data_IF_984584253755
#
_entry.id   IF_984584253755
#
_cell.length_a   1.000
_cell.length_b   1.000
_cell.length_c   1.000
_cell.angle_alpha   90.00
_cell.angle_beta   90.00
_cell.angle_gamma   90.00
#
_symmetry.space_group_name_H-M   'P 1'
#
loop_
_entity.id
_entity.type
_entity.pdbx_description
1 polymer ?
#
# COMPACT_ATOMS: atom_id res chain seq x y z
N UNK A 1 -17.61 -7.05 -19.04
CA UNK A 1 -16.82 -8.54 -18.12
C UNK A 1 -15.46 -8.66 -19.15
N UNK A 2 -14.68 -8.01 -19.61
CA UNK A 2 -13.38 -8.21 -20.01
C UNK A 2 -12.29 -7.70 -19.21
N UNK A 3 -12.88 -6.50 -18.63
CA UNK A 3 -11.68 -5.87 -17.96
C UNK A 3 -11.63 -6.44 -16.38
N UNK A 4 -12.94 -7.49 -15.92
CA UNK A 4 -12.81 -8.15 -14.77
C UNK A 4 -11.53 -8.76 -14.44
N UNK A 5 -11.03 -9.16 -15.36
CA UNK A 5 -10.07 -10.53 -15.71
C UNK A 5 -8.57 -9.78 -15.76
N UNK A 6 -8.57 -8.42 -15.66
CA UNK A 6 -7.00 -8.09 -15.69
C UNK A 6 -6.91 -7.39 -14.16
N UNK A 7 -8.09 -6.83 -13.45
CA UNK A 7 -8.93 -6.22 -12.24
C UNK A 7 -8.24 -7.31 -11.54
N UNK A 8 -8.03 -8.24 -11.48
CA UNK A 8 -7.47 -9.92 -10.82
C UNK A 8 -6.13 -10.19 -10.69
N UNK A 9 -5.69 -9.22 -11.88
CA UNK A 9 -3.63 -9.31 -11.99
C UNK A 9 -3.04 -8.48 -11.05
N UNK A 10 -3.51 -7.53 -11.53
CA UNK A 10 -3.18 -6.21 -10.42
C UNK A 10 -3.09 -6.26 -8.94
N UNK A 11 -3.89 -6.84 -8.66
CA UNK A 11 -4.08 -7.08 -7.19
C UNK A 11 -3.10 -8.77 -6.84
N UNK A 12 -3.20 -9.41 -8.38
CA UNK A 12 -2.05 -10.57 -7.79
C UNK A 12 -0.64 -10.73 -7.75
N UNK A 13 -0.19 -9.10 -8.38
CA UNK A 13 1.03 -8.55 -8.03
C UNK A 13 1.15 -7.70 -6.80
N UNK A 14 -0.02 -7.46 -6.00
CA UNK A 14 -0.15 -6.97 -4.96
C UNK A 14 -0.18 -7.89 -3.56
N UNK A 15 -0.74 -9.14 -3.98
CA UNK A 15 -1.02 -10.27 -3.26
C UNK A 15 0.06 -11.00 -3.48
N UNK A 16 1.31 -11.27 -4.46
CA UNK A 16 2.30 -12.30 -4.36
C UNK A 16 2.03 -12.96 -3.58
N UNK A 17 1.77 -14.45 -3.97
CA UNK A 17 2.46 -15.76 -3.38
C UNK A 17 3.71 -15.33 -2.87
N UNK A 18 4.27 -15.00 -1.27
CA UNK A 18 5.74 -15.18 -1.27
C UNK A 18 5.82 -16.40 -0.56
N UNK A 19 5.64 -17.79 -2.10
CA UNK A 19 5.86 -18.78 -1.56
C UNK A 19 7.48 -19.04 -2.15
N UNK A 20 8.08 -19.17 -0.68
CA UNK A 20 9.76 -20.27 -0.83
C UNK A 20 10.59 -19.45 -2.03
N UNK A 21 11.36 -17.98 -1.38
CA UNK A 21 12.80 -18.23 -1.58
C UNK A 21 13.25 -17.36 -0.23
N UNK A 22 14.08 -18.28 0.03
CA UNK A 22 15.12 -17.85 1.27
C UNK A 22 16.17 -17.22 0.95
N UNK A 23 16.29 -16.22 0.21
CA UNK A 23 17.25 -15.74 0.14
C UNK A 23 17.57 -13.80 0.20
N UNK A 24 18.32 -13.59 1.26
CA UNK A 24 18.61 -12.49 1.78
C UNK A 24 18.13 -11.41 0.78
N UNK A 25 17.26 -10.81 1.06
CA UNK A 25 17.35 -9.43 0.57
C UNK A 25 17.82 -7.71 1.84
N UNK A 26 19.17 -8.35 1.51
CA UNK A 26 19.79 -6.92 2.49
C UNK A 26 18.98 -5.65 2.42
N UNK A 27 17.79 -5.49 3.35
CA UNK A 27 17.90 -3.98 3.75
C UNK A 27 17.19 -3.80 4.67
N UNK A 28 18.02 -3.45 5.61
CA UNK A 28 18.05 -4.39 6.68
C UNK A 28 17.17 -3.94 8.02
N UNK A 29 16.24 -2.86 6.82
CA UNK A 29 15.11 -2.22 8.14
C UNK A 29 13.44 -2.82 7.69
N UNK A 30 13.47 -3.74 6.70
CA UNK A 30 12.11 -4.37 6.20
C UNK A 30 12.28 -5.73 6.23
N UNK A 31 12.01 -6.24 7.16
CA UNK A 31 11.62 -7.62 7.23
C UNK A 31 10.06 -7.82 6.60
N UNK A 32 10.00 -8.34 5.44
CA UNK A 32 8.67 -8.80 4.56
C UNK A 32 8.72 -10.00 5.06
N UNK A 33 6.94 -10.00 5.37
CA UNK A 33 6.07 -11.19 4.80
C UNK A 33 4.79 -10.82 3.99
N UNK A 34 4.15 -10.86 2.94
CA UNK A 34 2.87 -10.88 2.31
C UNK A 34 2.33 -9.66 3.01
N UNK A 35 1.70 -8.99 2.02
CA UNK A 35 0.50 -7.62 2.44
C UNK A 35 0.19 -6.94 3.26
N UNK A 36 1.16 -5.67 3.28
CA UNK A 36 0.75 -4.56 3.68
C UNK A 36 1.13 -4.35 5.34
N UNK A 37 1.60 -5.27 5.85
CA UNK A 37 1.66 -5.35 7.60
C UNK A 37 3.30 -5.05 8.00
N UNK A 38 4.23 -4.16 8.63
CA UNK A 38 5.62 -3.90 9.21
C UNK A 38 5.15 -3.95 10.45
N UNK A 39 5.82 -4.84 11.20
CA UNK A 39 6.81 -4.97 12.10
C UNK A 39 8.50 -4.63 12.44
N UNK A 40 8.42 -3.29 12.20
CA UNK A 40 9.57 -2.40 12.03
C UNK A 40 10.53 -2.70 12.95
N UNK A 41 11.81 -3.55 12.73
CA UNK A 41 12.84 -3.67 13.70
C UNK A 41 13.19 -2.26 13.81
N UNK A 42 13.65 -1.87 14.87
CA UNK A 42 13.92 -0.51 15.52
C UNK A 42 14.40 -0.03 14.77
N UNK A 43 14.57 1.32 15.48
CA UNK A 43 14.72 2.75 14.80
C UNK A 43 13.88 3.34 13.07
N UNK A 44 12.49 3.55 13.40
CA UNK A 44 11.67 4.77 13.16
C UNK A 44 11.08 5.41 14.34
N UNK A 45 11.16 6.95 13.85
CA UNK A 45 10.67 7.61 14.53
C UNK A 45 9.18 7.69 15.14
N UNK A 46 8.63 6.45 14.84
CA UNK A 46 7.64 5.56 15.32
C UNK A 46 7.49 3.92 15.65
N UNK A 47 8.50 3.74 15.36
CA UNK A 47 8.72 3.01 15.73
C UNK A 47 8.96 2.21 17.34
N UNK A 48 8.57 0.75 17.53
CA UNK A 48 8.74 0.63 19.25
C UNK A 48 10.04 0.00 19.70
N UNK A 49 10.08 0.32 20.99
CA UNK A 49 11.35 -0.37 21.82
C UNK A 49 10.87 -1.54 21.67
N UNK A 50 12.46 -2.88 21.56
CA UNK A 50 11.63 -4.24 21.00
C UNK A 50 11.16 -4.69 22.52
N UNK A 51 10.77 -5.85 22.34
CA UNK A 51 9.97 -6.08 23.89
C UNK A 51 8.93 -5.46 24.67
N UNK A 52 8.65 -4.13 24.12
CA UNK A 52 7.26 -3.25 25.14
C UNK A 52 6.32 -4.18 24.53
N UNK A 53 5.42 -3.71 25.35
CA UNK A 53 4.08 -4.01 26.01
C UNK A 53 3.59 -3.63 24.59
N UNK A 54 3.47 -2.45 23.75
CA UNK A 54 3.27 -1.74 22.77
C UNK A 54 3.72 -2.81 21.52
N UNK A 55 4.87 -3.16 21.28
CA UNK A 55 5.59 -3.85 20.18
C UNK A 55 5.01 -4.98 20.16
N UNK A 56 4.80 -5.96 21.50
CA UNK A 56 4.22 -7.38 21.54
C UNK A 56 2.56 -7.36 21.34
N UNK A 57 2.21 -6.52 21.65
CA UNK A 57 0.55 -6.73 21.00
C UNK A 57 0.67 -6.08 19.47
N UNK A 58 1.30 -5.27 19.18
CA UNK A 58 1.20 -4.99 17.47
C UNK A 58 1.43 -6.08 17.15
N UNK A 59 2.91 -6.38 17.38
CA UNK A 59 3.32 -8.04 16.85
C UNK A 59 2.09 -9.19 16.42
N UNK A 60 2.05 -9.65 18.13
CA UNK A 60 0.64 -10.26 17.88
C UNK A 60 -0.46 -10.24 17.20
N UNK A 61 -0.92 -8.68 17.08
CA UNK A 61 -2.52 -8.38 16.49
C UNK A 61 -2.12 -8.25 14.86
N UNK A 62 -0.38 -8.07 14.41
CA UNK A 62 -0.55 -8.47 12.84
C UNK A 62 -0.34 -10.07 12.64
N UNK A 63 -0.16 -10.45 13.42
CA UNK A 63 0.08 -11.95 13.19
C UNK A 63 -1.33 -12.74 13.33
N UNK A 64 -2.14 -12.42 13.88
CA UNK A 64 -3.87 -12.44 13.89
C UNK A 64 -4.36 -11.93 12.31
N UNK A 65 -4.23 -10.83 12.24
CA UNK A 65 -4.34 -10.03 10.68
C UNK A 65 -3.79 -10.99 9.74
N UNK A 66 -2.49 -11.64 9.34
CA UNK A 66 -2.14 -12.29 8.55
C UNK A 66 -2.80 -13.59 8.40
N UNK A 67 -3.67 -14.03 9.88
CA UNK A 67 -4.63 -15.43 9.58
C UNK A 67 -5.68 -15.20 9.50
N UNK A 68 -6.01 -13.86 8.95
CA UNK A 68 -7.37 -13.55 8.84
C UNK A 68 -8.11 -13.89 9.75
N UNK A 69 -7.79 -14.04 11.21
CA UNK A 69 -8.29 -13.60 12.62
C UNK A 69 -8.52 -12.05 13.29
N UNK A 70 -9.32 -11.69 12.10
CA UNK A 70 -9.33 -10.09 12.38
C UNK A 70 -10.33 -9.30 13.74
N UNK A 71 -11.27 -10.29 14.19
CA UNK A 71 -11.59 -9.81 15.47
C UNK A 71 -10.47 -10.17 16.53
N UNK A 72 -9.89 -11.02 16.70
CA UNK A 72 -8.73 -11.01 17.61
C UNK A 72 -7.55 -10.05 17.17
N UNK A 73 -7.49 -10.25 15.81
CA UNK A 73 -6.48 -8.51 15.49
C UNK A 73 -6.68 -7.58 16.66
N UNK A 74 -7.95 -7.35 16.06
CA UNK A 74 -8.85 -5.85 16.21
C UNK A 74 -8.33 -5.99 18.05
N UNK A 75 -8.79 -6.65 19.21
CA UNK A 75 -8.98 -6.56 20.38
C UNK A 75 -7.17 -7.03 20.46
N UNK A 76 -6.26 -7.28 19.89
CA UNK A 76 -4.98 -7.10 20.59
C UNK A 76 -4.53 -5.94 20.13
N UNK A 77 -4.70 -5.49 19.20
CA UNK A 77 -3.62 -4.30 18.16
C UNK A 77 -4.30 -2.87 18.94
N UNK A 78 -5.87 -3.24 19.35
CA UNK A 78 -6.56 -2.00 20.78
C UNK A 78 -5.74 -1.67 21.98
N UNK A 79 -5.49 -3.14 22.49
CA UNK A 79 -4.23 -2.91 23.59
C UNK A 79 -2.79 -2.58 23.36
N UNK A 80 -2.47 -2.80 21.97
CA UNK A 80 -0.81 -2.46 21.93
C UNK A 80 -1.47 -0.63 21.66
N UNK A 81 -2.43 0.11 20.85
CA UNK A 81 -3.08 1.35 21.05
C UNK A 81 -3.10 1.93 22.47
N UNK A 82 -3.58 1.14 23.86
CA UNK A 82 -3.37 1.58 25.15
C UNK A 82 -2.16 1.91 25.00
N UNK A 83 -1.17 1.30 25.10
CA UNK A 83 0.13 1.19 26.03
C UNK A 83 0.79 2.41 24.89
N UNK A 84 0.57 2.24 23.57
CA UNK A 84 1.32 3.78 22.84
C UNK A 84 0.22 4.35 22.09
N UNK A 85 -0.95 5.44 22.86
CA UNK A 85 -1.56 6.10 22.57
C UNK A 85 -1.26 6.97 21.15
N UNK A 86 -1.92 7.17 19.96
CA UNK A 86 -1.18 7.43 18.92
C UNK A 86 -0.25 7.46 17.74
N UNK A 87 0.17 6.34 18.36
CA UNK A 87 1.24 5.58 17.25
C UNK A 87 0.46 5.01 16.30
N UNK A 88 1.31 6.34 14.97
CA UNK A 88 0.71 5.77 14.00
C UNK A 88 1.02 4.72 13.03
N UNK A 89 1.62 3.87 13.56
CA UNK A 89 1.80 2.17 12.98
C UNK A 89 0.74 1.73 13.53
N UNK A 90 0.38 1.43 14.80
CA UNK A 90 -0.88 0.57 15.43
C UNK A 90 -2.02 1.24 14.74
N UNK A 91 -2.29 2.61 14.37
CA UNK A 91 -3.39 3.05 13.88
C UNK A 91 -3.71 2.65 12.80
N UNK A 92 -2.59 2.11 11.68
CA UNK A 92 -2.21 2.09 10.49
C UNK A 92 -2.73 0.41 10.63
N UNK A 93 -2.50 -0.57 11.38
CA UNK A 93 -2.98 -1.88 11.54
C UNK A 93 -4.44 -1.98 11.79
N UNK A 94 -4.68 -1.19 12.70
CA UNK A 94 -6.00 -1.06 12.69
C UNK A 94 -7.05 -0.90 11.96
N UNK A 95 -6.83 0.23 11.50
CA UNK A 95 -7.18 0.57 10.04
C UNK A 95 -7.65 -0.63 8.86
N UNK A 96 -6.09 -1.31 8.48
CA UNK A 96 -6.17 -2.54 7.80
C UNK A 96 -6.70 -3.85 8.09
N UNK A 97 -7.13 -3.89 9.40
CA UNK A 97 -7.98 -5.12 9.79
C UNK A 97 -9.38 -4.93 9.63
N UNK A 98 -9.51 -3.64 9.91
CA UNK A 98 -10.93 -3.46 9.21
C UNK A 98 -11.34 -3.10 7.88
N UNK A 99 -10.53 -2.77 7.08
CA UNK A 99 -10.25 -2.87 5.51
C UNK A 99 -10.37 -4.16 5.06
N UNK A 100 -9.50 -5.11 5.57
CA UNK A 100 -9.61 -6.66 5.62
C UNK A 100 -10.73 -7.25 5.96
N UNK A 101 -11.64 -6.88 7.10
CA UNK A 101 -13.42 -7.15 7.42
C UNK A 101 -14.20 -6.10 6.17
N UNK A 102 -13.77 -5.44 4.64
CA UNK A 102 -14.64 -4.54 4.37
C UNK A 102 -15.68 -3.94 5.02
N UNK A 103 -15.09 -3.25 6.32
CA UNK A 103 -15.35 -2.35 6.81
C UNK A 103 -14.40 -0.97 6.92
N UNK A 104 -14.42 -0.06 5.54
CA UNK A 104 -14.05 0.99 4.82
C UNK A 104 -14.33 1.62 5.94
N UNK A 105 -15.03 2.46 6.26
CA UNK A 105 -15.69 4.05 6.82
C UNK A 105 -15.15 3.70 8.06
N UNK A 106 -14.52 2.86 9.17
CA UNK A 106 -13.88 2.76 9.86
C UNK A 106 -12.84 2.41 10.10
N UNK A 107 -12.44 1.76 8.75
CA UNK A 107 -10.74 1.84 8.40
C UNK A 107 -10.38 3.07 8.11
N UNK A 108 -10.81 3.62 7.23
CA UNK A 108 -10.78 5.44 7.01
C UNK A 108 -10.63 6.55 8.12
N UNK A 109 -10.95 5.94 9.07
CA UNK A 109 -11.12 6.97 10.28
C UNK A 109 -9.92 6.85 11.01
N UNK A 110 -8.90 5.48 11.22
CA UNK A 110 -8.02 4.79 11.61
C UNK A 110 -6.79 4.98 10.58
N UNK A 111 -6.87 5.10 9.07
CA UNK A 111 -5.91 5.92 8.60
C UNK A 111 -5.41 7.30 8.36
N UNK A 112 -7.07 8.33 8.60
CA UNK A 112 -6.40 9.38 8.96
C UNK A 112 -6.09 9.62 10.18
N UNK A 113 -6.61 9.14 11.37
CA UNK A 113 -5.49 9.35 12.38
C UNK A 113 -4.17 8.79 12.68
N UNK A 114 -3.59 8.20 11.61
CA UNK A 114 -2.47 7.23 11.18
C UNK A 114 -1.61 8.79 10.91
N UNK A 115 -2.41 8.91 9.58
CA UNK A 115 -1.68 10.03 8.84
C UNK A 115 -1.59 11.11 9.76
N UNK A 116 -2.73 11.73 10.56
CA UNK A 116 -2.59 13.11 11.68
C UNK A 116 -1.22 13.03 12.60
N UNK A 117 -0.75 12.00 12.90
CA UNK A 117 0.42 11.30 13.84
C UNK A 117 1.18 10.99 13.60
N UNK A 118 1.33 10.54 11.99
CA UNK A 118 2.87 10.31 11.28
C UNK A 118 3.44 11.86 10.49
N UNK A 119 4.71 12.02 10.86
CA UNK A 119 5.44 12.64 10.00
C UNK A 119 5.18 12.83 8.17
N UNK A 120 5.45 13.71 7.54
CA UNK A 120 4.66 13.95 5.75
C UNK A 120 5.31 12.85 5.17
N UNK A 121 6.28 11.76 6.18
CA UNK A 121 6.81 10.92 5.15
C UNK A 121 6.38 9.40 5.19
N UNK A 122 5.35 9.51 6.23
CA UNK A 122 4.42 7.78 6.39
C UNK A 122 3.17 7.86 5.12
N UNK A 123 4.05 7.91 3.88
CA UNK A 123 2.87 7.24 2.97
C UNK A 123 1.99 6.06 3.05
N UNK A 124 2.25 5.41 3.93
CA UNK A 124 1.99 3.33 4.04
C UNK A 124 0.05 4.07 4.35
N UNK A 125 0.12 5.13 5.13
CA UNK A 125 -1.83 5.26 5.67
C UNK A 125 -1.84 5.75 4.53
N UNK A 126 -1.44 6.48 3.72
CA UNK A 126 -1.89 7.10 2.14
C UNK A 126 -2.55 6.30 2.00
N UNK A 127 -1.48 5.62 1.37
CA UNK A 127 -1.95 4.53 0.20
C UNK A 127 -2.58 3.55 0.66
N UNK A 128 -2.97 3.20 2.23
CA UNK A 128 -4.64 2.25 2.33
C UNK A 128 -5.19 2.81 2.51
N UNK A 129 -4.96 4.31 2.49
CA UNK A 129 -6.67 5.43 2.40
C UNK A 129 -6.94 5.28 1.16
N UNK A 130 -5.88 5.64 0.14
CA UNK A 130 -6.35 5.37 -1.36
C UNK A 130 -7.21 4.21 -1.80
N UNK A 131 -6.28 3.02 -1.18
CA UNK A 131 -7.02 1.84 -1.73
C UNK A 131 -8.72 1.43 -1.03
N UNK A 132 -8.25 2.40 -0.08
CA UNK A 132 -9.76 2.27 1.02
C UNK A 132 -11.12 2.95 0.26
N UNK A 133 -10.56 3.87 -0.50
CA UNK A 133 -11.68 4.71 -0.92
C UNK A 133 -11.83 4.28 -3.01
N UNK A 134 -10.71 3.62 -3.27
CA UNK A 134 -10.62 3.04 -4.51
C UNK A 134 -12.16 1.75 -4.46
N UNK A 135 -12.08 0.75 -3.07
CA UNK A 135 -12.75 -0.03 -3.13
C UNK A 135 -14.06 0.51 -2.63
N UNK A 136 -14.07 1.36 -2.15
CA UNK A 136 -15.52 2.40 -1.88
C UNK A 136 -16.03 2.61 -2.92
N UNK A 137 -15.40 2.48 -3.86
CA UNK A 137 -15.60 3.18 -5.32
C UNK A 137 -15.56 4.75 -5.91
N UNK A 138 -15.08 5.35 -4.80
CA UNK A 138 -14.63 6.89 -4.77
C UNK A 138 -13.71 7.21 -5.33
N UNK A 139 -13.27 6.90 -6.32
CA UNK A 139 -12.30 7.44 -7.19
C UNK A 139 -11.45 8.84 -7.48
N UNK A 140 -12.38 9.31 -6.85
CA UNK A 140 -11.81 11.10 -6.85
C UNK A 140 -11.20 11.55 -5.79
N UNK A 141 -11.60 10.92 -4.34
CA UNK A 141 -10.89 11.06 -3.34
C UNK A 141 -9.66 10.01 -3.05
N UNK A 142 -9.73 8.92 -3.92
CA UNK A 142 -8.49 7.48 -3.50
C UNK A 142 -7.69 8.34 -5.08
N UNK A 143 -7.91 9.18 -5.77
CA UNK A 143 -6.54 9.89 -6.59
C UNK A 143 -6.45 11.14 -5.64
N UNK A 144 -6.97 12.02 -4.97
CA UNK A 144 -6.58 13.35 -4.51
C UNK A 144 -5.55 12.74 -3.07
N UNK A 145 -5.97 11.82 -2.47
CA UNK A 145 -4.66 11.00 -1.72
C UNK A 145 -3.82 10.51 -2.40
N UNK A 146 -3.54 10.16 -3.92
CA UNK A 146 -2.61 9.45 -4.12
C UNK A 146 -1.70 10.75 -4.68
N UNK A 147 -1.94 12.16 -4.92
CA UNK A 147 -1.62 12.93 -5.71
C UNK A 147 -0.85 13.58 -4.80
N UNK A 148 -1.46 13.80 -3.51
CA UNK A 148 -0.97 14.17 -2.19
C UNK A 148 0.23 13.81 -1.71
N UNK A 149 0.06 11.84 -1.47
CA UNK A 149 1.09 10.94 -1.51
C UNK A 149 2.16 11.45 -2.49
N UNK A 150 2.52 11.58 -3.23
CA UNK A 150 3.37 11.93 -4.26
C UNK A 150 3.80 13.68 -4.39
N UNK A 151 2.95 14.94 -4.00
CA UNK A 151 3.93 16.23 -3.25
C UNK A 151 4.60 15.40 -2.32
N UNK A 152 4.90 14.88 -1.35
CA UNK A 152 5.82 14.83 -0.09
C UNK A 152 6.97 14.40 -0.50
N UNK A 153 7.79 15.45 -0.26
CA UNK A 153 9.50 15.38 -0.16
C UNK A 153 10.36 14.64 0.34
N UNK A 154 9.87 13.88 1.15
CA UNK A 154 10.61 12.70 1.77
C UNK A 154 10.66 11.34 0.92
N UNK A 155 9.66 11.54 0.04
CA UNK A 155 9.17 9.78 -0.34
C UNK A 155 10.35 8.97 -1.20
N UNK A 156 10.38 7.75 -1.10
CA UNK A 156 11.63 7.04 -1.74
C UNK A 156 10.81 6.56 -3.53
N UNK A 157 11.80 6.15 -4.20
CA UNK A 157 11.32 6.16 -5.27
C UNK A 157 10.48 4.52 -5.32
N UNK A 158 10.84 3.84 -4.29
CA UNK A 158 9.93 3.00 -4.05
C UNK A 158 7.94 3.01 -4.07
N UNK A 159 8.35 3.41 -3.02
CA UNK A 159 7.38 4.07 -2.44
C UNK A 159 6.16 4.70 -3.48
N UNK A 160 6.88 5.96 -3.93
CA UNK A 160 6.37 6.61 -5.02
C UNK A 160 5.99 6.00 -6.30
N UNK A 161 7.04 4.68 -6.60
CA UNK A 161 6.43 3.58 -7.24
C UNK A 161 4.95 2.66 -7.33
N UNK A 162 5.14 2.47 -5.70
CA UNK A 162 3.54 1.93 -5.57
C UNK A 162 2.50 2.87 -5.74
N UNK A 163 2.57 4.31 -5.32
CA UNK A 163 1.36 5.25 -5.43
C UNK A 163 0.93 4.97 -6.46
N UNK A 164 2.02 5.59 -7.75
CA UNK A 164 1.64 5.64 -9.43
C UNK A 164 0.92 4.08 -9.63
N UNK A 165 1.78 3.20 -8.95
CA UNK A 165 0.71 1.85 -9.57
C UNK A 165 -1.07 1.67 -8.87
N UNK A 166 -1.02 1.77 -8.10
CA UNK A 166 -2.46 2.74 -7.48
C UNK A 166 -3.24 3.16 -8.26
N UNK A 167 -2.70 4.90 -8.72
CA UNK A 167 -3.26 5.71 -9.39
C UNK A 167 -3.47 4.86 -10.94
N UNK A 168 -2.72 4.27 -11.51
CA UNK A 168 -2.80 3.47 -13.25
C UNK A 168 -4.17 2.55 -12.77
N UNK A 169 -4.27 1.83 -11.56
CA UNK A 169 -5.41 0.93 -11.16
C UNK A 169 -6.81 2.04 -11.44
N UNK A 170 -6.93 2.65 -10.47
CA UNK A 170 -7.92 3.86 -10.29
C UNK A 170 -8.21 4.39 -12.03
N UNK A 171 -7.23 4.95 -12.31
CA UNK A 171 -7.28 5.41 -13.66
C UNK A 171 -7.56 4.15 -14.97
N UNK A 172 -7.51 3.04 -15.00
CA UNK A 172 -7.98 1.94 -15.44
C UNK A 172 -8.97 1.88 -15.45
N UNK A 173 -9.71 1.99 -14.16
CA UNK A 173 -11.48 2.23 -14.15
C UNK A 173 -12.30 3.01 -14.96
N UNK A 174 -11.36 4.68 -14.44
CA UNK A 174 -11.77 5.52 -15.23
C UNK A 174 -11.85 5.88 -16.82
N UNK A 175 -10.79 4.61 -17.49
CA UNK A 175 -10.31 4.45 -18.71
C UNK A 175 -9.81 5.84 -19.00
N UNK A 176 -9.10 6.78 -18.32
CA UNK A 176 -7.98 8.08 -18.50
C UNK A 176 -6.93 7.45 -18.84
N UNK A 177 -6.93 7.08 -19.65
CA UNK A 177 -5.53 7.50 -20.90
C UNK A 177 -4.20 8.18 -20.74
N UNK A 178 -4.65 8.75 -20.48
CA UNK A 178 -3.61 9.99 -20.56
C UNK A 178 -2.87 10.53 -19.05
N UNK A 179 -3.65 10.01 -17.79
CA UNK A 179 -2.83 10.05 -16.45
C UNK A 179 -2.37 8.70 -16.24
N UNK A 180 -3.03 7.47 -17.06
CA UNK A 180 -2.33 6.42 -16.70
C UNK A 180 -0.70 6.93 -17.71
N UNK A 181 -0.78 7.66 -18.83
CA UNK A 181 -0.03 7.32 -19.46
C UNK A 181 1.64 8.72 -18.80
N UNK A 182 0.82 9.68 -17.69
CA UNK A 182 1.67 10.25 -17.23
C UNK A 182 1.94 9.30 -15.96
N UNK A 183 1.55 8.57 -15.31
CA UNK A 183 2.70 7.68 -14.52
C UNK A 183 3.14 6.58 -14.93
N UNK A 184 2.74 5.77 -16.21
CA UNK A 184 3.60 5.00 -17.05
C UNK A 184 4.95 5.86 -17.57
N UNK A 185 4.72 7.34 -17.69
CA UNK A 185 6.19 7.50 -18.08
C UNK A 185 6.83 7.86 -16.85
N UNK A 186 6.73 8.21 -15.98
CA UNK A 186 7.02 8.67 -14.57
C UNK A 186 7.78 7.23 -13.79
N UNK A 187 7.63 6.52 -14.43
CA UNK A 187 7.48 4.63 -13.55
C UNK A 187 9.06 4.66 -13.99
N UNK A 188 8.86 4.62 -15.55
CA UNK A 188 9.96 4.45 -16.91
C UNK A 188 11.18 5.63 -16.33
N UNK A 189 11.04 6.44 -15.96
CA UNK A 189 11.94 7.51 -15.78
C UNK A 189 12.60 6.86 -14.57
N UNK A 190 12.04 6.82 -13.46
CA UNK A 190 12.40 6.06 -12.22
C UNK A 190 13.35 4.47 -12.59
N UNK A 191 13.34 3.49 -13.83
CA UNK A 191 13.53 2.60 -14.14
C UNK A 191 14.77 2.65 -14.57
N UNK A 192 15.18 3.75 -15.50
CA UNK A 192 16.32 4.16 -16.68
C UNK A 192 17.33 4.78 -15.72
N UNK A 193 16.99 5.34 -14.47
CA UNK A 193 17.57 5.84 -13.45
C UNK A 193 18.40 4.61 -12.72
N UNK A 194 18.19 3.71 -12.78
CA UNK A 194 18.11 2.49 -11.65
C UNK A 194 17.71 2.94 -10.55
N UNK A 195 16.45 3.58 -10.26
CA UNK A 195 16.07 3.87 -8.97
C UNK A 195 15.17 3.13 -8.43
N UNK A 196 15.11 1.96 -8.66
CA UNK A 196 13.88 0.88 -8.56
C UNK A 196 14.25 -0.21 -8.45
N UNK A 197 16.05 -0.79 -8.47
CA UNK A 197 16.61 -1.82 -8.14
C UNK A 197 15.78 -3.06 -8.51
N UNK A 198 15.91 -4.24 -7.78
CA UNK A 198 15.15 -5.54 -8.37
C UNK A 198 13.74 -4.86 -8.04
N UNK A 199 12.98 -4.08 -8.26
CA UNK A 199 11.52 -3.48 -8.68
C UNK A 199 11.52 -3.20 -10.13
N UNK A 200 12.46 -3.48 -10.73
CA UNK A 200 12.65 -2.65 -12.56
C UNK A 200 11.83 -3.96 -13.26
N UNK A 201 12.63 -5.34 -12.88
CA UNK A 201 12.01 -6.20 -13.63
C UNK A 201 10.78 -6.53 -13.60
N UNK A 202 9.47 -6.15 -12.28
CA UNK A 202 8.43 -6.76 -12.43
C UNK A 202 7.69 -5.59 -13.60
N UNK A 203 8.43 -4.44 -13.59
CA UNK A 203 7.07 -3.25 -14.34
C UNK A 203 7.26 -3.90 -16.03
N UNK A 204 8.16 -4.81 -16.38
CA UNK A 204 8.49 -4.80 -17.85
C UNK A 204 7.06 -5.80 -18.37
N UNK A 205 6.31 -6.52 -17.05
CA UNK A 205 5.07 -7.19 -17.40
C UNK A 205 4.24 -6.18 -17.12
N UNK A 206 3.68 -5.28 -16.76
CA UNK A 206 2.81 -4.67 -16.14
C UNK A 206 2.41 -3.65 -17.32
N UNK A 207 3.60 -2.79 -17.83
CA UNK A 207 3.46 -1.99 -18.38
C UNK A 207 2.97 -2.50 -20.23
N UNK A 208 3.09 -3.59 -20.38
CA UNK A 208 2.92 -4.12 -21.86
C UNK A 208 1.23 -4.47 -21.30
N UNK A 209 0.75 -4.39 -20.80
CA UNK A 209 -0.31 -4.97 -20.68
C UNK A 209 -1.15 -3.68 -20.75
N UNK A 210 -0.83 -2.85 -20.00
CA UNK A 210 -1.55 -1.51 -19.34
C UNK A 210 -1.17 -0.49 -20.96
N UNK A 211 -0.23 -0.65 -21.89
CA UNK A 211 0.06 -0.01 -23.14
C UNK A 211 -0.88 -0.53 -24.26
N UNK A 212 -1.66 -1.58 -24.17
CA UNK A 212 -1.89 -2.42 -24.88
C UNK A 212 -3.75 -1.93 -24.76
N UNK A 213 -4.30 -1.60 -23.33
CA UNK A 213 -5.57 -1.13 -22.94
C UNK A 213 -5.32 -0.11 -23.90
N UNK A 214 -4.52 1.17 -23.50
CA UNK A 214 -5.22 2.62 -23.64
C UNK A 214 -4.64 2.54 -25.49
N UNK A 215 -4.05 1.62 -26.52
CA UNK A 215 -3.90 1.79 -27.59
C UNK A 215 -5.38 0.86 -28.00
N UNK A 216 -6.07 0.20 -27.49
CA UNK A 216 -7.66 -0.34 -27.93
C UNK A 216 -8.28 0.35 -27.95
N UNK A 217 -8.52 1.47 -26.84
CA UNK A 217 -9.49 2.07 -26.74
C UNK A 217 -9.78 3.07 -27.60
N UNK A 218 -8.48 3.81 -27.88
CA UNK A 218 -8.16 5.37 -28.91
C UNK A 218 -9.19 4.68 -29.77
N UNK A 219 -9.22 3.67 -30.67
CA UNK A 219 -10.12 2.85 -31.68
C UNK A 219 -11.63 2.61 -31.36
N UNK A 220 -11.93 2.69 -30.19
CA UNK A 220 -13.37 2.43 -30.15
C UNK A 220 -14.00 3.93 -29.81
N UNK A 221 -14.00 5.12 -29.96
CA UNK A 221 -14.16 6.45 -30.19
C UNK A 221 -14.62 7.00 -31.91
#
# INVERSE_FOLDING_TARGET
>A
MKYKILIFLIPFLISCEFSNKKDNISGENYKKVGNNIITSKEDTKYGFKEGSKAHVFNSKGVDLGLKEKYQEAEIVLKKALLEAPNNPIILNNIGLTYYNRGIYNTAIIYFNRSLKFSDSSSIMAATNLGLTYYNQMDYARALEIMDYSLTKQNCDNVEKLTVRLNRIMVNVELEDCDEINKDLKAIEYLRKNNELGDYAAYIDKVDGQITKLCTTSVHRK
#
